data_IF_789838747994
#
_entry.id   IF_789838747994
#
_cell.length_a   1.000
_cell.length_b   1.000
_cell.length_c   1.000
_cell.angle_alpha   90.00
_cell.angle_beta   90.00
_cell.angle_gamma   90.00
#
_symmetry.space_group_name_H-M   'P 1'
#
loop_
_entity.id
_entity.type
_entity.pdbx_description
1 polymer ?
#
# COMPACT_ATOMS: atom_id res chain seq x y z
N UNK A 1 -15.28 14.15 -13.37
CA UNK A 1 -14.25 14.86 -14.28
C UNK A 1 -12.98 14.24 -13.47
N UNK A 2 -12.15 13.79 -14.98
CA UNK A 2 -10.90 12.82 -14.88
C UNK A 2 -9.94 14.37 -13.68
N UNK A 3 -9.83 14.25 -12.68
CA UNK A 3 -8.53 15.25 -12.04
C UNK A 3 -7.33 15.39 -12.79
N UNK A 4 -6.78 16.31 -13.39
CA UNK A 4 -6.09 16.73 -14.17
C UNK A 4 -4.36 16.64 -12.84
N UNK A 5 -3.88 15.12 -13.14
CA UNK A 5 -2.89 15.26 -12.42
C UNK A 5 -1.72 14.05 -12.79
N UNK A 6 -0.55 13.45 -11.82
CA UNK A 6 0.13 12.94 -12.58
C UNK A 6 0.21 11.62 -10.96
N UNK A 7 0.94 11.01 -11.69
CA UNK A 7 1.22 9.58 -10.52
C UNK A 7 2.66 9.53 -10.53
N UNK A 8 3.28 9.61 -9.52
CA UNK A 8 4.96 9.88 -8.61
C UNK A 8 5.56 8.63 -9.09
N UNK A 9 6.62 8.41 -9.46
CA UNK A 9 7.28 7.08 -8.69
C UNK A 9 8.37 7.52 -8.19
N UNK A 10 8.49 7.39 -7.04
CA UNK A 10 9.01 7.90 -6.32
C UNK A 10 10.89 7.25 -5.54
N UNK A 11 11.24 7.32 -6.05
CA UNK A 11 13.00 6.81 -6.27
C UNK A 11 13.87 7.19 -5.57
N UNK A 12 14.34 5.80 -4.15
CA UNK A 12 15.10 5.88 -3.70
C UNK A 12 16.78 5.88 -4.28
N UNK A 13 17.64 6.93 -4.84
CA UNK A 13 18.77 6.67 -5.47
C UNK A 13 20.02 5.83 -4.45
N UNK A 14 19.45 5.75 -3.09
CA UNK A 14 20.84 4.59 -2.73
C UNK A 14 20.20 3.61 -2.45
N UNK A 15 19.17 3.13 -2.54
CA UNK A 15 18.73 1.87 -2.73
C UNK A 15 18.68 0.94 -4.13
N UNK A 16 19.26 -0.15 -4.24
CA UNK A 16 19.67 -0.66 -5.23
C UNK A 16 18.51 -1.46 -5.76
N UNK A 17 17.97 -2.14 -5.09
CA UNK A 17 16.03 -2.34 -5.01
C UNK A 17 15.30 -1.40 -5.68
N UNK A 18 15.48 0.30 -5.48
CA UNK A 18 14.64 1.22 -5.99
C UNK A 18 14.96 1.13 -7.05
N UNK A 19 16.31 1.63 -7.30
CA UNK A 19 17.18 1.84 -8.50
C UNK A 19 17.31 1.17 -9.69
N UNK A 20 17.08 -0.34 -9.81
CA UNK A 20 17.32 -1.42 -10.54
C UNK A 20 15.62 -1.75 -11.05
N UNK A 21 14.38 -1.14 -10.33
CA UNK A 21 13.48 -1.34 -10.88
C UNK A 21 13.03 -0.06 -11.50
N UNK A 22 13.51 1.43 -10.96
CA UNK A 22 13.49 2.43 -11.94
C UNK A 22 14.21 2.21 -13.44
N UNK A 23 15.18 1.50 -13.09
CA UNK A 23 16.23 1.31 -14.81
C UNK A 23 15.41 0.25 -15.65
N UNK A 24 14.79 -0.85 -14.85
CA UNK A 24 14.08 -1.50 -15.81
C UNK A 24 12.99 -0.50 -15.92
N UNK A 25 12.36 0.26 -15.77
CA UNK A 25 10.63 1.14 -16.34
C UNK A 25 11.46 2.18 -16.93
N UNK A 26 12.62 2.51 -17.09
CA UNK A 26 13.36 3.72 -18.03
C UNK A 26 13.64 2.67 -19.48
N UNK A 27 13.31 1.63 -19.16
CA UNK A 27 14.22 0.94 -20.63
C UNK A 27 13.03 0.20 -21.32
N UNK A 28 11.90 0.57 -20.54
CA UNK A 28 10.24 0.04 -21.28
C UNK A 28 9.97 0.91 -22.04
N UNK A 29 10.08 2.46 -21.82
CA UNK A 29 9.73 3.27 -23.03
C UNK A 29 10.87 4.58 -23.17
N UNK A 30 9.86 5.36 -24.00
CA UNK A 30 10.41 6.52 -24.12
C UNK A 30 10.92 7.75 -23.34
N UNK A 31 11.50 7.77 -21.98
CA UNK A 31 11.25 8.80 -21.24
C UNK A 31 11.47 10.09 -21.34
N UNK A 32 11.22 10.96 -20.91
CA UNK A 32 11.64 12.34 -21.18
C UNK A 32 12.00 12.98 -19.76
N UNK A 33 13.70 13.44 -20.01
CA UNK A 33 14.79 13.89 -18.89
C UNK A 33 13.57 15.17 -18.75
N UNK A 34 13.61 15.49 -17.38
CA UNK A 34 13.26 17.30 -17.12
C UNK A 34 14.13 17.94 -16.28
N UNK A 35 14.19 19.25 -16.44
CA UNK A 35 14.86 19.96 -14.59
C UNK A 35 15.10 18.84 -13.85
N UNK A 36 15.71 19.05 -13.06
CA UNK A 36 16.04 18.52 -12.15
C UNK A 36 14.79 19.67 -11.05
N UNK A 37 14.52 18.31 -9.98
CA UNK A 37 13.09 18.87 -9.41
C UNK A 37 13.80 19.26 -7.44
N UNK A 38 14.02 19.66 -7.22
CA UNK A 38 14.85 20.14 -5.50
C UNK A 38 16.51 19.43 -5.96
N UNK A 39 16.62 19.53 -7.11
CA UNK A 39 18.28 19.55 -7.23
C UNK A 39 18.32 17.72 -7.45
N UNK A 40 17.53 17.12 -7.51
CA UNK A 40 17.58 15.59 -7.65
C UNK A 40 16.80 15.45 -9.38
N UNK A 41 17.09 14.17 -10.02
CA UNK A 41 16.93 14.00 -11.17
C UNK A 41 15.46 13.95 -11.61
N UNK A 42 14.59 14.28 -12.70
CA UNK A 42 13.17 13.84 -12.84
C UNK A 42 13.10 13.34 -14.09
N UNK A 43 11.85 12.49 -14.32
CA UNK A 43 11.61 12.11 -16.00
C UNK A 43 10.52 12.45 -16.30
N UNK A 44 9.94 12.21 -17.36
CA UNK A 44 8.22 12.41 -17.62
C UNK A 44 7.68 11.14 -18.59
N UNK A 45 7.06 10.57 -18.35
CA UNK A 45 6.60 9.64 -19.33
C UNK A 45 4.97 9.72 -19.32
N UNK A 46 4.36 10.04 -20.41
CA UNK A 46 2.72 10.63 -20.28
C UNK A 46 2.37 11.18 -18.99
N UNK A 47 1.60 10.57 -17.79
CA UNK A 47 0.81 11.21 -16.76
C UNK A 47 1.96 10.76 -15.53
N UNK A 48 2.73 10.13 -15.76
CA UNK A 48 3.70 9.90 -15.15
C UNK A 48 4.99 10.48 -14.46
N UNK A 49 5.21 10.58 -13.83
CA UNK A 49 6.97 10.94 -13.46
C UNK A 49 7.76 10.48 -12.71
N UNK A 50 9.19 10.26 -12.66
CA UNK A 50 9.69 9.63 -12.00
C UNK A 50 10.93 10.35 -11.37
N UNK A 51 10.76 10.25 -9.98
CA UNK A 51 11.74 11.29 -8.83
C UNK A 51 12.49 10.78 -8.40
N UNK A 52 14.33 10.72 -8.60
CA UNK A 52 15.14 10.41 -7.87
C UNK A 52 15.38 11.10 -6.71
N UNK A 53 15.40 10.52 -5.70
CA UNK A 53 15.60 11.48 -4.06
C UNK A 53 16.62 11.12 -3.19
N UNK A 54 16.87 11.43 -2.46
CA UNK A 54 18.12 11.50 -1.93
C UNK A 54 17.72 10.10 -1.02
N UNK A 55 19.00 9.38 0.06
CA UNK A 55 18.97 8.37 0.36
C UNK A 55 17.64 8.94 1.63
N UNK A 56 17.22 7.76 2.49
CA UNK A 56 16.01 7.38 3.65
C UNK A 56 14.55 7.80 2.86
N UNK A 57 14.23 7.37 1.79
CA UNK A 57 12.63 7.16 1.35
C UNK A 57 11.76 7.53 2.19
N UNK A 58 11.88 6.60 3.43
CA UNK A 58 10.90 6.42 4.35
C UNK A 58 10.76 7.95 5.47
N UNK A 59 11.70 8.99 5.00
CA UNK A 59 11.66 9.95 5.55
C UNK A 59 11.47 11.28 5.10
N UNK A 60 10.87 11.06 3.72
CA UNK A 60 10.83 11.69 2.06
C UNK A 60 9.26 11.94 2.69
N UNK A 61 9.01 13.20 3.78
CA UNK A 61 7.82 13.21 3.93
C UNK A 61 7.20 14.38 3.03
N UNK A 62 6.19 14.81 2.41
CA UNK A 62 5.05 15.77 1.66
C UNK A 62 5.62 15.27 0.41
N UNK A 63 6.08 14.40 -0.11
CA UNK A 63 6.24 14.30 -1.71
C UNK A 63 4.87 14.94 -2.81
N UNK A 64 4.35 15.07 -2.37
CA UNK A 64 3.25 15.33 -2.79
C UNK A 64 3.23 17.00 -3.51
N UNK A 65 3.24 17.32 -2.53
CA UNK A 65 3.71 18.90 -1.96
C UNK A 65 4.50 19.62 -2.73
N UNK A 66 5.92 18.74 -2.44
CA UNK A 66 7.41 19.29 -2.76
C UNK A 66 7.49 19.48 -4.39
N UNK A 67 6.55 18.01 -5.10
CA UNK A 67 6.58 18.33 -6.35
C UNK A 67 5.65 19.22 -7.15
N UNK A 68 4.77 19.60 -6.45
CA UNK A 68 3.52 20.60 -6.64
C UNK A 68 4.59 22.11 -7.07
N UNK A 69 4.72 22.49 -5.70
CA UNK A 69 5.50 23.98 -5.36
C UNK A 69 6.94 23.93 -6.25
N UNK A 70 7.09 22.88 -7.05
CA UNK A 70 8.56 22.83 -7.29
C UNK A 70 7.93 22.73 -9.37
N UNK A 71 7.45 22.16 -9.49
CA UNK A 71 6.69 21.98 -11.19
C UNK A 71 5.23 22.72 -11.11
N UNK A 72 4.51 22.69 -10.33
CA UNK A 72 3.26 23.14 -10.61
C UNK A 72 1.98 22.37 -11.04
N UNK A 73 2.60 20.67 -10.83
CA UNK A 73 1.81 19.58 -11.15
C UNK A 73 1.10 18.97 -10.14
N UNK A 74 0.09 18.38 -10.41
CA UNK A 74 -0.98 17.98 -9.20
C UNK A 74 -0.43 16.70 -8.97
N UNK A 75 0.35 16.25 -7.77
CA UNK A 75 0.18 14.43 -7.72
C UNK A 75 -0.92 14.31 -6.95
N UNK A 76 -1.65 12.77 -8.03
CA UNK A 76 -2.68 11.78 -7.31
C UNK A 76 -2.32 10.80 -6.45
N UNK A 77 -1.30 10.66 -6.83
CA UNK A 77 -0.31 8.63 -6.17
C UNK A 77 1.04 8.78 -6.15
N UNK A 78 1.49 8.51 -5.81
CA UNK A 78 2.89 7.87 -5.19
C UNK A 78 3.26 5.94 -5.26
N UNK A 79 4.00 5.78 -5.51
CA UNK A 79 4.29 4.62 -5.62
C UNK A 79 6.05 4.81 -5.43
N UNK A 80 6.29 4.04 -4.58
CA UNK A 80 7.52 3.21 -3.62
C UNK A 80 8.15 2.49 -4.59
N UNK A 81 9.23 2.18 -5.00
CA UNK A 81 9.80 1.09 -6.14
C UNK A 81 11.22 1.26 -4.29
N UNK A 82 11.39 0.23 -3.38
CA UNK A 82 12.05 -0.12 -2.16
C UNK A 82 12.58 -1.21 -2.17
N UNK A 83 13.78 -1.65 -0.96
CA UNK A 83 13.64 -2.85 -0.75
C UNK A 83 13.21 -3.25 0.40
N UNK A 84 12.73 -4.35 0.74
CA UNK A 84 12.43 -5.03 2.00
C UNK A 84 13.60 -5.26 2.79
N UNK A 85 13.69 -4.97 3.85
CA UNK A 85 14.44 -5.80 5.08
C UNK A 85 14.17 -6.66 5.98
N UNK A 86 14.43 -8.11 6.09
CA UNK A 86 13.47 -8.69 7.16
C UNK A 86 15.07 -9.61 8.11
N UNK A 87 14.48 -9.86 9.36
CA UNK A 87 15.30 -10.79 10.23
C UNK A 87 15.40 -11.93 9.41
N UNK A 88 14.40 -12.29 9.17
CA UNK A 88 13.92 -13.88 8.60
C UNK A 88 15.21 -13.90 7.83
N UNK A 89 15.45 -12.94 6.92
CA UNK A 89 16.43 -12.95 5.63
C UNK A 89 15.76 -13.80 4.50
N UNK A 90 14.39 -14.55 4.75
CA UNK A 90 13.90 -14.89 3.76
C UNK A 90 13.60 -14.47 2.23
N UNK A 91 13.87 -14.43 1.29
CA UNK A 91 13.54 -13.61 -0.17
C UNK A 91 11.92 -13.39 -0.43
N UNK A 92 11.78 -12.29 -0.57
CA UNK A 92 10.01 -11.93 -0.41
C UNK A 92 9.90 -10.68 -1.47
N UNK A 93 8.85 -10.93 -2.49
CA UNK A 93 8.25 -9.63 -3.24
C UNK A 93 7.18 -9.04 -2.58
N UNK A 94 6.98 -7.52 -1.98
CA UNK A 94 6.07 -7.42 -1.31
C UNK A 94 5.59 -6.01 -1.93
N UNK A 95 4.18 -5.85 -1.08
CA UNK A 95 3.63 -4.50 -1.80
C UNK A 95 2.65 -4.48 -0.51
N UNK A 96 2.74 -2.95 0.33
CA UNK A 96 2.26 -2.94 1.05
C UNK A 96 1.45 -1.34 1.20
N UNK A 97 0.74 -0.58 1.87
CA UNK A 97 0.42 0.15 2.72
C UNK A 97 1.06 0.84 3.49
N UNK A 98 1.56 2.43 3.71
CA UNK A 98 2.72 2.62 4.61
C UNK A 98 1.71 3.28 5.80
N UNK A 99 2.54 3.49 7.38
CA UNK A 99 1.54 4.43 8.54
C UNK A 99 2.30 4.35 9.49
N UNK A 100 2.14 5.16 10.60
CA UNK A 100 2.59 4.37 11.86
C UNK A 100 1.67 4.58 13.00
N UNK A 101 -0.02 3.93 12.91
CA UNK A 101 -1.21 4.10 13.30
C UNK A 101 -1.09 4.01 14.48
N UNK A 102 -0.17 3.02 15.10
CA UNK A 102 -0.06 2.61 16.33
C UNK A 102 0.74 3.31 17.73
N UNK A 103 1.38 4.48 17.15
CA UNK A 103 2.04 5.13 18.12
C UNK A 103 1.54 6.11 18.92
N UNK A 104 1.38 6.35 20.28
CA UNK A 104 1.29 7.77 20.93
C UNK A 104 1.56 8.70 19.83
N UNK A 105 0.59 9.95 19.58
CA UNK A 105 0.87 10.68 19.25
C UNK A 105 2.01 11.98 19.71
N UNK A 106 2.41 12.40 19.58
CA UNK A 106 4.03 13.48 18.96
C UNK A 106 4.67 12.81 19.29
N UNK A 107 4.73 10.68 19.27
CA UNK A 107 6.21 10.33 19.48
C UNK A 107 6.54 10.53 18.15
N UNK A 108 8.28 10.50 17.78
CA UNK A 108 8.65 10.77 17.00
C UNK A 108 8.92 9.34 16.33
N UNK A 109 8.20 8.26 15.31
CA UNK A 109 8.59 7.25 14.74
C UNK A 109 10.07 6.96 14.42
N UNK A 110 10.35 5.77 14.57
CA UNK A 110 11.58 4.92 14.31
C UNK A 110 12.42 5.16 12.84
N UNK A 111 11.04 4.63 12.03
CA UNK A 111 11.11 4.56 10.40
C UNK A 111 10.42 5.65 9.76
N UNK A 112 10.04 6.61 9.94
CA UNK A 112 9.88 7.72 9.53
C UNK A 112 8.30 7.78 9.30
N UNK A 113 7.63 9.01 8.80
CA UNK A 113 6.13 8.86 9.18
C UNK A 113 5.73 9.86 10.20
N UNK A 114 4.22 9.62 10.81
CA UNK A 114 3.57 10.54 11.58
C UNK A 114 3.44 9.75 12.61
N UNK A 115 3.51 9.79 13.83
CA UNK A 115 2.59 9.11 15.09
C UNK A 115 1.41 8.96 14.95
N UNK A 116 0.38 8.23 15.38
CA UNK A 116 -1.30 7.75 15.22
C UNK A 116 -1.62 8.55 13.61
N UNK A 117 -0.80 8.41 12.65
CA UNK A 117 -1.15 8.55 11.10
C UNK A 117 -1.68 7.53 9.85
N UNK A 118 -1.74 7.20 9.11
CA UNK A 118 -1.49 6.53 8.26
C UNK A 118 -2.07 7.24 7.13
N UNK A 119 -1.19 7.41 5.81
CA UNK A 119 -1.87 7.39 4.62
C UNK A 119 -2.33 7.17 3.78
N UNK A 120 -3.22 7.39 3.30
CA UNK A 120 -4.12 7.21 2.08
C UNK A 120 -3.52 5.43 1.35
N UNK A 121 -4.44 4.57 1.12
CA UNK A 121 -3.44 3.31 0.67
C UNK A 121 -3.66 3.75 -0.50
N UNK A 122 -3.11 2.80 -1.48
CA UNK A 122 -3.11 3.31 -3.15
C UNK A 122 -4.56 2.16 -3.25
N UNK A 123 -5.45 2.61 -3.99
CA UNK A 123 -6.76 1.57 -4.62
C UNK A 123 -5.84 0.56 -5.55
N UNK A 124 -4.63 0.61 -5.89
CA UNK A 124 -4.03 -0.46 -6.75
C UNK A 124 -3.63 -1.33 -5.87
N UNK A 125 -3.77 -1.52 -4.63
CA UNK A 125 -2.50 -2.67 -3.87
C UNK A 125 -3.51 -4.08 -4.11
N UNK A 126 -4.43 -4.18 -4.05
CA UNK A 126 -5.86 -5.56 -4.14
C UNK A 126 -4.81 -5.66 -5.78
N UNK A 127 -5.32 -5.04 -6.67
CA UNK A 127 -5.36 -5.37 -8.70
C UNK A 127 -4.07 -5.57 -8.55
N UNK A 128 -2.89 -5.22 -8.14
CA UNK A 128 -1.07 -5.69 -8.48
C UNK A 128 -1.07 -6.55 -7.21
N UNK A 129 -1.20 -6.87 -6.12
CA UNK A 129 -1.47 -8.17 -5.77
C UNK A 129 -1.70 -8.82 -6.86
N UNK A 130 -2.91 -9.32 -6.96
CA UNK A 130 -3.22 -10.32 -8.23
C UNK A 130 -2.71 -10.09 -9.46
N UNK A 131 -2.23 -9.02 -10.62
CA UNK A 131 -1.61 -8.86 -11.24
C UNK A 131 0.00 -9.41 -10.62
N UNK A 132 0.68 -9.24 -9.91
CA UNK A 132 2.00 -9.74 -9.39
C UNK A 132 2.19 -11.46 -9.31
N UNK A 133 0.86 -11.99 -8.47
CA UNK A 133 0.79 -13.37 -8.57
C UNK A 133 0.41 -13.70 -10.06
N UNK A 134 -0.41 -13.31 -10.81
CA UNK A 134 -0.61 -13.86 -12.05
C UNK A 134 0.87 -14.06 -12.94
N UNK A 135 1.46 -12.71 -13.07
CA UNK A 135 2.65 -12.62 -13.62
C UNK A 135 3.46 -13.41 -12.98
N UNK A 136 3.51 -14.06 -11.32
CA UNK A 136 4.51 -15.09 -10.89
C UNK A 136 4.36 -16.40 -11.30
N UNK A 137 2.85 -16.66 -11.73
CA UNK A 137 2.84 -18.22 -12.39
C UNK A 137 3.68 -18.60 -13.49
N UNK A 138 4.38 -17.45 -14.42
CA UNK A 138 4.84 -17.82 -15.35
C UNK A 138 6.25 -17.19 -15.30
N UNK A 139 6.89 -16.71 -14.32
CA UNK A 139 8.25 -15.82 -14.17
C UNK A 139 8.63 -16.11 -12.94
N UNK A 140 8.24 -17.17 -11.91
CA UNK A 140 8.15 -17.69 -10.57
C UNK A 140 9.94 -17.21 -10.55
N UNK A 141 10.26 -16.77 -9.37
CA UNK A 141 11.99 -16.55 -9.35
C UNK A 141 12.55 -17.59 -8.51
N UNK A 142 13.42 -18.05 -8.64
CA UNK A 142 14.07 -19.39 -7.08
C UNK A 142 14.37 -18.38 -6.17
N UNK A 143 14.21 -18.96 -5.28
CA UNK A 143 14.17 -18.25 -3.82
C UNK A 143 13.33 -17.45 -3.08
N UNK A 144 12.79 -16.84 -4.04
CA UNK A 144 11.80 -16.06 -3.90
C UNK A 144 10.23 -16.36 -3.40
N UNK A 145 9.64 -15.61 -2.52
CA UNK A 145 8.10 -16.18 -2.63
C UNK A 145 7.50 -14.65 -2.43
N UNK A 146 6.08 -14.59 -2.36
CA UNK A 146 5.00 -13.28 -3.04
C UNK A 146 4.69 -12.73 -1.42
N UNK A 147 4.32 -11.89 -0.59
CA UNK A 147 3.42 -11.58 0.61
C UNK A 147 2.99 -10.05 0.33
N UNK A 148 2.17 -9.84 0.93
CA UNK A 148 1.71 -8.76 1.16
C UNK A 148 2.07 -8.40 2.53
N UNK A 149 2.61 -6.87 3.10
CA UNK A 149 2.89 -7.02 4.57
C UNK A 149 1.70 -5.80 4.75
N UNK A 150 2.07 -5.97 6.33
CA UNK A 150 0.77 -4.95 6.86
C UNK A 150 1.71 -3.25 6.81
N UNK A 151 0.55 -2.36 7.19
CA UNK A 151 0.52 -0.96 7.08
C UNK A 151 1.87 -0.95 7.93
N UNK A 152 3.26 -0.10 7.81
CA UNK A 152 3.87 -0.18 8.34
C UNK A 152 4.58 1.18 7.94
N UNK A 153 6.04 1.88 8.59
CA UNK A 153 6.55 2.73 8.58
C UNK A 153 6.45 4.25 8.13
N UNK A 154 7.27 5.10 7.25
CA UNK A 154 6.82 6.61 6.78
C UNK A 154 6.79 5.95 5.10
N UNK A 155 6.84 7.01 4.72
CA UNK A 155 6.35 8.64 4.61
C UNK A 155 5.81 9.48 4.81
N UNK A 156 5.02 10.45 5.45
CA UNK A 156 3.67 11.20 5.58
C UNK A 156 3.67 11.87 4.14
N UNK A 157 1.99 11.41 3.81
CA UNK A 157 1.68 11.81 2.44
C UNK A 157 0.27 11.39 2.51
N UNK A 158 -0.55 13.05 1.56
CA UNK A 158 -2.02 13.18 1.50
C UNK A 158 -2.46 12.95 0.70
N UNK A 159 -1.91 11.79 -0.65
CA UNK A 159 -2.55 11.20 -1.58
C UNK A 159 -2.01 9.63 -1.11
N UNK A 160 -2.76 8.57 -2.18
CA UNK A 160 -2.75 7.46 -1.71
C UNK A 160 -1.42 7.13 -2.48
N UNK A 161 -1.05 6.06 -1.74
CA UNK A 161 0.77 5.61 -2.25
C UNK A 161 0.60 4.13 -1.77
N UNK A 162 1.51 3.33 -2.58
CA UNK A 162 1.77 1.78 -1.58
C UNK A 162 3.85 2.18 -2.19
N UNK A 163 4.16 0.97 -1.23
CA UNK A 163 5.47 0.02 -1.47
C UNK A 163 5.21 -1.02 -2.42
N UNK A 164 6.24 -1.10 -2.97
CA UNK A 164 6.70 -2.56 -3.96
C UNK A 164 8.04 -2.55 -4.06
N UNK A 165 8.45 -4.26 -3.59
CA UNK A 165 9.59 -4.15 -2.54
C UNK A 165 10.32 -5.20 -3.23
N UNK A 166 11.65 -5.16 -2.87
CA UNK A 166 12.53 -6.09 -3.27
C UNK A 166 13.13 -6.66 -2.12
N UNK A 167 12.72 -8.19 -1.57
CA UNK A 167 13.41 -8.78 0.27
C UNK A 167 14.38 -9.40 -0.45
N UNK A 168 14.86 -10.24 1.07
CA UNK A 168 15.11 -9.22 2.47
C UNK A 168 16.40 -8.88 2.76
N UNK A 169 17.61 -9.41 1.87
CA UNK A 169 18.75 -9.03 2.80
C UNK A 169 19.78 -8.25 1.54
N UNK A 170 20.72 -7.77 1.21
CA UNK A 170 21.77 -7.30 0.76
C UNK A 170 22.22 -7.89 -0.69
N UNK A 171 22.03 -9.11 -0.59
CA UNK A 171 22.14 -10.40 -1.35
C UNK A 171 21.08 -10.21 -2.48
N UNK A 172 19.96 -10.15 -2.01
CA UNK A 172 19.07 -10.31 -2.60
C UNK A 172 17.84 -9.07 -3.58
N UNK A 173 18.59 -7.95 -3.09
CA UNK A 173 18.45 -6.35 -3.41
C UNK A 173 18.76 -5.88 -4.63
N UNK A 174 19.56 -6.43 -5.10
CA UNK A 174 20.08 -5.85 -6.46
C UNK A 174 19.85 -7.03 -7.59
N UNK A 175 18.96 -7.96 -7.62
CA UNK A 175 18.10 -9.26 -7.81
C UNK A 175 17.68 -8.57 -9.52
N UNK A 176 17.76 -8.65 -10.61
CA UNK A 176 17.41 -7.79 -11.72
C UNK A 176 16.17 -8.58 -12.37
N UNK A 177 15.88 -9.96 -12.18
CA UNK A 177 14.69 -10.29 -12.35
C UNK A 177 13.43 -10.06 -11.55
N UNK A 178 13.84 -9.84 -10.10
CA UNK A 178 12.95 -9.28 -9.04
C UNK A 178 12.73 -7.83 -9.36
N UNK A 179 14.10 -7.18 -9.58
CA UNK A 179 13.23 -6.26 -9.92
C UNK A 179 12.51 -5.44 -11.82
N UNK A 180 13.26 -5.94 -12.50
CA UNK A 180 12.29 -6.39 -13.42
C UNK A 180 10.85 -6.99 -13.44
N UNK A 181 10.38 -8.00 -12.82
CA UNK A 181 8.91 -8.68 -12.65
C UNK A 181 8.02 -7.35 -11.62
N UNK A 182 8.59 -6.78 -10.94
CA UNK A 182 8.23 -5.54 -9.97
C UNK A 182 7.68 -4.42 -10.80
N UNK A 183 8.66 -3.74 -11.48
CA UNK A 183 8.42 -3.01 -13.06
C UNK A 183 7.55 -3.48 -13.88
N UNK A 184 7.26 -4.55 -14.00
CA UNK A 184 6.22 -4.93 -14.97
C UNK A 184 4.64 -4.84 -14.60
N UNK A 185 4.82 -4.85 -12.84
CA UNK A 185 3.17 -4.78 -12.30
C UNK A 185 3.11 -3.35 -12.29
N UNK A 186 4.35 -2.46 -12.08
CA UNK A 186 4.18 -0.89 -12.22
C UNK A 186 3.98 -0.30 -13.38
N UNK A 187 4.31 -1.08 -14.83
CA UNK A 187 4.46 -0.48 -16.11
C UNK A 187 2.94 -0.91 -16.31
N UNK A 188 2.17 -2.24 -16.58
CA UNK A 188 1.35 -2.75 -17.11
C UNK A 188 -0.18 -1.93 -16.01
N UNK A 189 0.34 -2.00 -14.30
CA UNK A 189 -0.51 -1.65 -13.50
C UNK A 189 -0.93 0.23 -13.66
N UNK A 190 -0.08 1.00 -14.31
CA UNK A 190 -0.75 2.31 -14.43
C UNK A 190 -0.63 2.39 -15.79
N UNK A 191 -1.35 0.74 -16.60
CA UNK A 191 -1.74 1.32 -18.60
C UNK A 191 -0.78 2.06 -18.86
N UNK A 192 0.74 1.71 -18.86
CA UNK A 192 1.88 2.09 -19.51
C UNK A 192 2.48 1.49 -20.85
N UNK A 193 1.42 -0.02 -21.00
CA UNK A 193 1.30 -1.12 -22.19
C UNK A 193 0.69 -0.51 -23.06
N UNK A 194 -0.39 0.30 -23.10
CA UNK A 194 -1.32 0.28 -24.16
C UNK A 194 -2.70 -0.33 -23.67
N UNK A 195 -2.51 -0.84 -22.34
CA UNK A 195 -3.72 -1.34 -21.77
C UNK A 195 -4.46 -0.37 -20.45
N UNK A 196 -5.79 -0.52 -20.93
CA UNK A 196 -6.33 0.09 -19.72
C UNK A 196 -5.31 0.19 -18.05
N UNK A 197 -5.51 0.96 -17.62
CA UNK A 197 -5.62 1.08 -16.14
C UNK A 197 -5.78 -0.23 -15.09
N UNK A 198 -4.97 -0.80 -14.19
CA UNK A 198 -5.15 -1.33 -13.64
C UNK A 198 -5.55 -1.08 -11.80
N UNK A 199 -6.44 -1.09 -11.15
CA UNK A 199 -6.79 -0.51 -10.15
C UNK A 199 -7.35 0.36 -9.66
N UNK A 200 -7.17 1.20 -10.57
CA UNK A 200 -8.51 2.93 -10.54
C UNK A 200 -9.57 2.54 -10.16
N UNK A 201 -10.21 3.58 -8.92
CA UNK A 201 -10.97 3.04 -7.90
C UNK A 201 -12.29 4.68 -8.41
N UNK A 202 -13.37 4.59 -9.44
CA UNK A 202 -13.76 5.60 -9.65
C UNK A 202 -15.50 5.39 -9.17
N UNK A 203 -15.67 6.65 -8.27
CA UNK A 203 -16.34 6.53 -7.15
C UNK A 203 -18.25 6.52 -7.45
N UNK A 204 -18.34 6.16 -8.55
CA UNK A 204 -19.42 6.31 -9.12
C UNK A 204 -19.95 4.57 -9.67
N UNK A 205 -19.08 4.42 -10.34
CA UNK A 205 -19.09 2.80 -10.70
C UNK A 205 -18.86 1.85 -9.55
N UNK A 206 -18.22 1.83 -8.74
CA UNK A 206 -17.43 1.50 -8.02
C UNK A 206 -18.29 1.58 -6.13
N UNK A 207 -19.63 2.55 -6.40
CA UNK A 207 -19.99 2.68 -5.46
C UNK A 207 -21.03 1.86 -4.77
N UNK A 208 -20.45 1.59 -3.44
CA UNK A 208 -20.90 0.54 -1.98
C UNK A 208 -20.19 -0.63 -2.01
N UNK A 209 -19.22 -1.01 -3.41
CA UNK A 209 -18.49 -1.74 -3.41
C UNK A 209 -18.11 -2.28 -2.29
N UNK A 210 -17.42 -3.37 -1.70
CA UNK A 210 -16.47 -3.64 -0.23
C UNK A 210 -14.86 -3.22 -0.29
N UNK A 211 -14.36 -2.80 0.71
CA UNK A 211 -12.96 -2.23 0.41
C UNK A 211 -12.71 -3.01 2.34
N UNK A 212 -11.93 -4.54 1.92
CA UNK A 212 -11.36 -4.96 3.12
C UNK A 212 -10.18 -4.36 3.75
N UNK A 213 -10.68 -4.10 4.80
CA UNK A 213 -9.14 -3.67 6.33
C UNK A 213 -9.18 -5.19 6.97
N UNK A 214 -7.99 -5.37 6.94
CA UNK A 214 -7.64 -6.59 8.16
C UNK A 214 -7.13 -6.06 9.41
N UNK A 215 -7.38 -6.54 10.45
CA UNK A 215 -7.16 -6.27 11.66
C UNK A 215 -6.67 -7.92 12.46
N UNK A 216 -5.39 -7.48 12.87
CA UNK A 216 -4.47 -8.69 13.19
C UNK A 216 -3.72 -9.64 12.34
N UNK A 217 -3.33 -10.85 12.71
CA UNK A 217 -2.08 -11.51 11.74
C UNK A 217 -0.88 -11.15 12.25
N UNK A 218 0.25 -11.78 11.79
CA UNK A 218 1.77 -11.80 11.43
C UNK A 218 2.06 -10.26 10.76
N UNK A 219 2.90 -10.31 10.43
CA UNK A 219 3.75 -8.71 9.20
C UNK A 219 3.06 -9.11 8.20
N UNK A 220 3.29 -10.45 7.87
CA UNK A 220 2.99 -11.07 6.12
C UNK A 220 1.83 -11.19 5.99
N UNK A 221 0.75 -9.79 6.62
CA UNK A 221 -1.00 -9.99 6.43
C UNK A 221 -1.69 -11.35 5.72
N UNK A 222 -1.24 -12.68 6.51
CA UNK A 222 -1.81 -13.74 5.64
C UNK A 222 -3.17 -13.72 5.35
N UNK A 223 -3.96 -12.84 6.11
CA UNK A 223 -5.28 -12.89 5.63
C UNK A 223 -5.43 -11.91 4.46
N UNK A 224 -4.68 -10.66 4.15
CA UNK A 224 -5.36 -9.45 3.57
C UNK A 224 -4.87 -10.66 1.91
N UNK A 225 -3.02 -11.44 2.19
CA UNK A 225 -2.77 -11.65 1.12
C UNK A 225 -3.87 -13.03 0.37
N UNK A 226 -4.66 -13.71 1.69
CA UNK A 226 -5.26 -14.61 0.77
C UNK A 226 -6.59 -14.04 0.14
N UNK A 227 -7.33 -12.81 1.07
CA UNK A 227 -8.48 -12.64 0.42
C UNK A 227 -8.12 -11.27 -0.76
N UNK A 228 -6.93 -11.08 -1.11
CA UNK A 228 -6.47 -10.03 -1.89
C UNK A 228 -6.39 -10.31 -2.92
N UNK A 229 -6.04 -11.71 -3.05
CA UNK A 229 -6.04 -12.51 -4.27
C UNK A 229 -7.01 -12.92 -5.27
N UNK A 230 -8.48 -12.97 -4.61
CA UNK A 230 -9.66 -12.88 -4.75
C UNK A 230 -10.27 -11.95 -5.97
N UNK A 231 -10.97 -12.18 -6.96
CA UNK A 231 -11.01 -10.87 -7.89
C UNK A 231 -12.01 -10.34 -6.77
N UNK A 232 -11.78 -8.97 -7.78
CA UNK A 232 -12.72 -8.06 -7.28
C UNK A 232 -12.63 -7.35 -6.06
N UNK A 233 -11.86 -7.98 -5.30
CA UNK A 233 -11.23 -7.71 -3.71
C UNK A 233 -10.33 -6.15 -3.82
N UNK A 234 -10.97 -5.20 -2.99
CA UNK A 234 -10.40 -3.72 -2.89
C UNK A 234 -9.85 -4.16 -1.56
N UNK A 235 -8.55 -3.64 -1.57
CA UNK A 235 -7.74 -3.49 -0.49
C UNK A 235 -7.62 -2.29 0.33
N UNK A 236 -7.80 -2.24 1.39
CA UNK A 236 -7.52 -1.17 1.90
C UNK A 236 -5.95 -0.92 2.76
N UNK A 237 -5.94 -0.74 4.19
CA UNK A 237 -5.52 -1.04 5.27
C UNK A 237 -5.25 -2.44 5.98
N UNK A 238 -3.94 -3.11 6.32
CA UNK A 238 -4.17 -3.98 7.58
C UNK A 238 -3.05 -3.55 8.48
N UNK A 239 -3.49 -4.30 9.36
CA UNK A 239 -3.15 -3.94 10.65
C UNK A 239 -2.35 -5.53 11.38
N UNK A 240 -1.20 -5.47 11.43
CA UNK A 240 -0.50 -6.95 12.57
C UNK A 240 -1.69 -6.60 14.17
N UNK A 241 -0.61 -7.75 14.90
CA UNK A 241 -0.94 -7.48 16.43
C UNK A 241 -0.39 -6.46 16.90
N UNK A 242 0.58 -6.36 16.57
CA UNK A 242 1.46 -5.35 17.31
C UNK A 242 1.22 -3.77 16.95
N UNK A 243 0.33 -3.86 15.69
CA UNK A 243 -0.23 -2.63 15.42
C UNK A 243 -1.23 -2.29 16.11
N UNK A 244 -1.92 -2.97 16.75
CA UNK A 244 -3.33 -2.94 17.55
C UNK A 244 -2.87 -2.75 19.03
N UNK A 245 -2.21 -2.23 19.87
CA UNK A 245 -1.69 -2.03 21.00
C UNK A 245 -2.54 -2.14 21.93
N UNK A 246 -2.84 -2.83 22.97
CA UNK A 246 -4.04 -3.08 23.82
C UNK A 246 -3.04 -2.81 25.04
N UNK A 247 -3.92 -1.94 26.44
CA UNK A 247 -3.14 -2.49 27.94
C UNK A 247 -3.77 -3.59 28.48
N UNK A 248 -4.30 -3.46 29.69
CA UNK A 248 -4.87 -4.11 30.51
C UNK A 248 -6.52 -4.45 30.31
N UNK A 249 -7.66 -5.38 31.38
CA UNK A 249 -8.62 -5.73 31.25
C UNK A 249 -9.36 -3.92 31.18
N UNK A 250 -8.67 -3.53 32.54
CA UNK A 250 -9.39 -2.76 33.52
C UNK A 250 -8.79 -1.68 32.62
N UNK A 251 -7.52 -1.29 32.08
CA UNK A 251 -7.31 -0.14 31.47
C UNK A 251 -6.74 -0.50 29.83
N UNK A 252 -8.03 -0.48 29.44
CA UNK A 252 -7.16 -1.18 27.33
C UNK A 252 -6.48 -0.12 27.09
N UNK A 253 -6.76 0.92 27.18
CA UNK A 253 -5.73 2.43 27.05
C UNK A 253 -6.37 2.84 25.42
N UNK A 254 -5.98 3.50 24.47
CA UNK A 254 -6.91 4.12 23.72
C UNK A 254 -6.16 3.85 22.09
N UNK A 255 -4.87 3.38 22.14
CA UNK A 255 -4.26 3.36 20.92
C UNK A 255 -4.47 2.33 19.80
N UNK A 256 -5.25 0.85 20.21
CA UNK A 256 -5.96 0.35 19.61
C UNK A 256 -6.94 1.14 19.06
N UNK A 257 -7.74 1.51 19.48
CA UNK A 257 -8.74 2.53 18.86
C UNK A 257 -7.93 3.77 17.77
N UNK A 258 -7.21 4.36 17.98
CA UNK A 258 -6.68 5.12 17.15
C UNK A 258 -5.66 4.45 15.94
N UNK A 259 -5.32 3.12 16.08
CA UNK A 259 -5.02 2.56 14.65
C UNK A 259 -6.39 2.49 13.64
N UNK A 260 -6.81 1.81 14.57
CA UNK A 260 -8.38 1.51 14.09
C UNK A 260 -8.46 2.61 13.04
N UNK A 261 -8.70 3.78 13.86
CA UNK A 261 -9.31 5.02 13.15
C UNK A 261 -8.81 5.57 12.19
N UNK A 262 -6.98 5.48 12.25
CA UNK A 262 -6.22 6.14 11.09
C UNK A 262 -6.56 5.49 10.13
N UNK A 263 -6.42 4.18 10.06
CA UNK A 263 -6.42 3.29 8.81
C UNK A 263 -7.76 3.44 8.26
N UNK A 264 -9.21 3.09 9.09
CA UNK A 264 -10.59 3.28 8.63
C UNK A 264 -10.50 4.41 7.73
N UNK A 265 -10.60 5.89 8.18
CA UNK A 265 -10.36 7.60 7.82
C UNK A 265 -9.62 7.39 6.63
N UNK A 266 -8.53 6.90 6.80
CA UNK A 266 -7.28 6.75 5.67
C UNK A 266 -7.93 6.28 4.16
N UNK A 267 -8.37 4.88 4.26
CA UNK A 267 -9.44 4.18 3.33
C UNK A 267 -10.15 4.51 3.23
N UNK A 268 -11.41 5.22 3.50
CA UNK A 268 -12.36 6.39 3.16
C UNK A 268 -12.33 7.05 2.13
N UNK A 269 -11.01 7.70 2.45
CA UNK A 269 -10.27 8.66 1.71
C UNK A 269 -9.89 8.24 -0.23
N UNK A 270 -8.94 7.06 0.29
CA UNK A 270 -8.66 6.74 -1.28
C UNK A 270 -9.83 6.09 -1.90
N UNK A 271 -10.99 5.48 -1.22
CA UNK A 271 -12.05 4.55 -1.82
C UNK A 271 -13.56 5.33 -1.28
N UNK A 272 -13.99 6.77 -1.95
CA UNK A 272 -14.61 7.59 -1.83
C UNK A 272 -15.99 6.96 -2.64
N UNK A 273 -17.32 6.65 -1.60
CA UNK A 273 -18.28 5.96 -1.75
C UNK A 273 -18.39 4.22 -1.78
N UNK A 274 -17.20 3.87 -1.44
CA UNK A 274 -16.92 3.08 -1.44
C UNK A 274 -17.44 2.00 0.30
N UNK A 275 -18.03 0.74 0.67
CA UNK A 275 -18.29 0.25 1.66
C UNK A 275 -17.08 -0.30 1.99
N UNK A 276 -16.32 0.60 3.18
CA UNK A 276 -15.31 -0.31 4.06
C UNK A 276 -15.50 -1.44 4.82
N UNK A 277 -15.17 -2.41 5.19
CA UNK A 277 -15.22 -3.80 5.84
C UNK A 277 -14.55 -4.29 6.68
N UNK A 278 -14.41 -4.85 7.83
CA UNK A 278 -13.29 -5.56 8.79
C UNK A 278 -13.44 -7.03 8.55
N UNK A 279 -12.21 -7.50 8.47
CA UNK A 279 -11.90 -8.91 8.87
C UNK A 279 -11.05 -8.69 9.72
N UNK A 280 -11.29 -9.59 11.43
CA UNK A 280 -10.47 -9.42 12.67
C UNK A 280 -10.51 -10.81 12.49
N UNK A 281 -9.02 -11.22 12.92
CA UNK A 281 -8.27 -12.82 13.02
C UNK A 281 -8.80 -12.92 14.10
N UNK A 282 -9.75 -14.10 14.44
CA UNK A 282 -10.05 -14.76 15.99
C UNK A 282 -8.56 -14.89 16.86
N UNK A 283 -7.41 -15.50 16.58
CA UNK A 283 -6.78 -16.07 16.84
C UNK A 283 -5.59 -15.02 17.67
N UNK A 284 -5.95 -13.86 17.05
CA UNK A 284 -5.03 -12.52 17.30
C UNK A 284 -5.40 -11.76 18.13
N UNK A 285 -6.58 -11.88 19.00
CA UNK A 285 -7.12 -11.16 20.29
C UNK A 285 -7.88 -11.81 20.97
N UNK A 286 -7.45 -11.86 22.86
CA UNK A 286 -8.17 -12.05 23.84
C UNK A 286 -9.62 -11.81 23.74
N UNK A 287 -10.57 -12.57 23.95
CA UNK A 287 -12.04 -12.54 23.57
C UNK A 287 -12.31 -10.91 23.97
N UNK A 288 -12.28 -10.34 25.32
CA UNK A 288 -12.20 -9.05 25.85
C UNK A 288 -11.75 -7.59 24.95
N UNK A 289 -10.20 -8.46 23.91
CA UNK A 289 -10.03 -7.10 23.31
C UNK A 289 -10.96 -7.37 21.86
N UNK A 290 -11.60 -8.31 21.88
CA UNK A 290 -12.15 -8.34 20.31
C UNK A 290 -13.73 -7.62 20.28
N UNK A 291 -14.31 -7.76 21.96
CA UNK A 291 -15.59 -7.32 21.97
C UNK A 291 -15.38 -5.78 21.89
N UNK A 292 -14.22 -5.07 22.26
CA UNK A 292 -14.20 -4.25 22.49
C UNK A 292 -13.52 -3.06 20.96
N UNK A 293 -13.42 -4.11 20.20
CA UNK A 293 -12.96 -4.16 18.18
C UNK A 293 -14.41 -4.44 17.48
N UNK A 294 -15.33 -4.91 18.02
CA UNK A 294 -16.50 -4.83 17.36
C UNK A 294 -17.29 -4.12 17.76
N UNK A 295 -17.39 -3.20 19.18
CA UNK A 295 -18.06 -2.37 19.67
C UNK A 295 -17.67 -1.37 18.74
N UNK A 296 -16.41 -0.90 18.83
CA UNK A 296 -15.77 0.01 18.47
C UNK A 296 -16.42 0.20 16.91
N UNK A 297 -15.86 -0.60 16.30
CA UNK A 297 -16.20 -0.92 14.47
C UNK A 297 -17.76 -0.66 14.09
N UNK A 298 -18.48 -1.13 15.24
CA UNK A 298 -20.16 -1.06 15.02
C UNK A 298 -20.33 0.46 15.08
N UNK A 299 -19.58 1.43 15.90
CA UNK A 299 -19.84 2.44 16.65
C UNK A 299 -19.56 3.33 15.80
N UNK A 300 -18.81 3.31 14.47
CA UNK A 300 -18.15 3.80 13.36
C UNK A 300 -18.97 3.18 11.87
N UNK A 301 -19.87 2.18 12.32
CA UNK A 301 -20.63 1.59 10.86
C UNK A 301 -19.53 1.04 10.11
N UNK A 302 -18.39 0.24 10.84
CA UNK A 302 -17.71 -0.11 9.43
C UNK A 302 -18.13 -1.86 10.08
N UNK A 303 -18.92 -2.50 8.88
CA UNK A 303 -19.39 -4.12 9.46
C UNK A 303 -18.15 -5.02 9.61
N UNK A 304 -18.32 -6.03 10.14
CA UNK A 304 -17.08 -7.09 10.47
C UNK A 304 -17.32 -8.16 9.79
N UNK A 305 -16.98 -8.90 8.64
CA UNK A 305 -17.23 -9.81 7.64
C UNK A 305 -16.39 -11.39 8.41
N UNK A 306 -16.32 -12.63 8.09
CA UNK A 306 -15.86 -13.78 8.19
C UNK A 306 -15.73 -13.13 6.74
N UNK A 307 -14.48 -14.48 6.31
CA UNK A 307 -13.95 -14.44 4.72
C UNK A 307 -14.81 -14.95 4.08
N UNK A 308 -15.94 -16.12 3.82
CA UNK A 308 -16.86 -16.51 3.26
C UNK A 308 -18.29 -15.46 3.07
N UNK A 309 -18.69 -14.95 4.09
CA UNK A 309 -19.34 -13.61 3.81
C UNK A 309 -19.30 -12.75 3.28
N UNK A 310 -17.51 -11.97 3.29
CA UNK A 310 -17.12 -11.16 2.54
C UNK A 310 -16.72 -11.07 1.25
N UNK A 311 -16.55 -12.81 0.58
CA UNK A 311 -16.76 -12.82 -0.65
C UNK A 311 -18.07 -12.93 -1.53
N UNK A 312 -19.05 -13.23 -0.96
CA UNK A 312 -20.41 -13.49 -1.18
C UNK A 312 -20.89 -12.17 -1.42
N UNK A 313 -20.09 -11.26 -0.91
CA UNK A 313 -21.03 -9.60 -0.31
C UNK A 313 -20.24 -9.34 -2.14
N UNK A 314 -19.19 -9.58 -2.39
CA UNK A 314 -17.94 -9.09 -3.37
C UNK A 314 -18.84 -9.53 -4.78
N UNK A 315 -18.96 -10.88 -4.74
CA UNK A 315 -19.67 -11.63 -5.89
C UNK A 315 -20.89 -11.51 -6.54
N UNK A 316 -21.61 -10.81 -5.24
CA UNK A 316 -23.08 -10.26 -4.97
C UNK A 316 -23.02 -9.07 -5.78
N UNK A 317 -22.27 -8.57 -6.19
CA UNK A 317 -22.01 -6.62 -6.97
C UNK A 317 -22.10 -6.99 -7.69
N UNK A 318 -21.25 -7.92 -8.07
CA UNK A 318 -21.08 -8.21 -9.65
C UNK A 318 -21.81 -8.88 -10.57
N UNK A 319 -22.79 -9.50 -10.35
CA UNK A 319 -24.47 -9.86 -10.92
C UNK A 319 -25.20 -9.03 -10.81
N UNK A 320 -24.77 -7.94 -10.52
CA UNK A 320 -25.64 -6.64 -10.44
C UNK A 320 -25.50 -5.64 -11.31
N UNK A 321 -23.85 -5.69 -12.56
CA UNK A 321 -23.47 -4.32 -13.12
C UNK A 321 -23.38 -5.34 -14.55
#
# INVERSE_FOLDING_TARGET
MCMDGVVLIAVNGNDIASVNQAKCLLEKGIWVALDDVEGFKAYRYEQVRMWYLPERILWEDHLEKRWAAATNETVLEIIFPSRHAAKSGTPCLTLHPIGVPHIEQNTIPEFGGKSGYAPPPSTRLGPWWRLLNEKWVDQSIPDFSLSLEVTHHGPVTDVPCLFIEVGSTQEYWPHEGAASLLSDVIWEGLGLSGTDEIGNWDAQSNHSHPVLITLGGGHYAPKGNKLGSEEHVWLGHMLANHSIPFGTSEDPGTLWRQSIDAVVQSTKQSFPGGSVVASVEKKSFKGWQRQLIYQHLESISVPVLRSKPFLEMVNSLQQKQ
#
